data_IF_351447091725
#
_entry.id   IF_351447091725
#
_cell.length_a   1.000
_cell.length_b   1.000
_cell.length_c   1.000
_cell.angle_alpha   90.00
_cell.angle_beta   90.00
_cell.angle_gamma   90.00
#
_symmetry.space_group_name_H-M   'P 1'
#
loop_
_entity.id
_entity.type
_entity.pdbx_description
1 polymer ?
#
# COMPACT_ATOMS: atom_id res chain seq x y z
N UNK A 1 2.74 8.35 -9.75
CA UNK A 1 3.48 7.93 -8.40
C UNK A 1 4.10 9.34 -8.62
N UNK A 2 4.25 9.95 -7.20
CA UNK A 2 4.60 11.26 -7.26
C UNK A 2 6.31 11.11 -6.93
N UNK A 3 6.87 11.63 -7.92
CA UNK A 3 8.35 11.91 -8.05
C UNK A 3 9.38 10.61 -8.27
N UNK A 4 8.90 9.75 -8.83
CA UNK A 4 9.73 8.62 -9.54
C UNK A 4 9.90 7.45 -8.40
N UNK A 5 9.17 7.14 -7.35
CA UNK A 5 9.54 6.04 -6.65
C UNK A 5 10.26 5.04 -7.41
N UNK A 6 11.25 4.27 -6.98
CA UNK A 6 11.36 3.11 -7.47
C UNK A 6 11.11 1.59 -6.93
N UNK A 7 10.61 0.50 -6.92
CA UNK A 7 9.89 -0.41 -6.71
C UNK A 7 11.30 -0.94 -5.78
N UNK A 8 12.67 -0.42 -5.70
CA UNK A 8 13.61 -1.19 -4.33
C UNK A 8 13.38 0.19 -2.94
N UNK A 9 13.28 1.58 -3.24
CA UNK A 9 12.76 2.18 -2.54
C UNK A 9 11.49 1.87 -1.73
N UNK A 10 10.66 1.53 -2.55
CA UNK A 10 9.36 1.28 -1.79
C UNK A 10 9.35 -0.71 -0.70
N UNK A 11 10.51 -1.25 -1.34
CA UNK A 11 10.67 -2.49 -0.62
C UNK A 11 11.37 -2.09 0.69
N UNK A 12 12.26 -1.24 0.38
CA UNK A 12 12.80 -0.10 1.80
C UNK A 12 11.65 -0.28 2.25
N UNK A 13 10.63 0.40 2.29
CA UNK A 13 9.67 0.85 3.42
C UNK A 13 9.06 0.00 3.77
N UNK A 14 8.40 -1.17 2.78
CA UNK A 14 7.33 -2.43 3.45
C UNK A 14 8.65 -3.19 4.53
N UNK A 15 9.87 -3.77 3.84
CA UNK A 15 10.55 -4.34 4.80
C UNK A 15 10.47 -3.54 6.10
N UNK A 16 10.93 -2.23 6.74
CA UNK A 16 11.24 -1.81 7.79
C UNK A 16 9.64 -1.37 8.00
N UNK A 17 8.90 -1.50 7.58
CA UNK A 17 7.62 -1.62 8.37
C UNK A 17 6.97 -2.96 9.03
N UNK A 18 7.37 -3.91 8.06
CA UNK A 18 7.02 -5.13 8.62
C UNK A 18 7.86 -5.56 9.39
N UNK A 19 9.27 -4.99 9.50
CA UNK A 19 10.00 -5.68 10.71
C UNK A 19 9.36 -4.83 12.03
N UNK A 20 8.39 -4.13 12.49
CA UNK A 20 7.90 -3.63 13.67
C UNK A 20 6.47 -4.13 13.69
N UNK A 21 5.75 -4.64 12.58
CA UNK A 21 4.12 -5.17 12.71
C UNK A 21 4.30 -6.57 11.98
N UNK A 22 3.69 -7.07 12.93
CA UNK A 22 4.02 -8.41 12.48
C UNK A 22 2.88 -9.15 11.60
N UNK A 23 1.61 -7.98 11.29
CA UNK A 23 0.86 -8.16 10.74
C UNK A 23 0.08 -7.23 9.74
N UNK A 24 0.78 -6.99 8.61
CA UNK A 24 1.19 -5.91 7.04
C UNK A 24 -0.12 -6.21 6.23
N UNK A 25 -0.57 -5.12 5.79
CA UNK A 25 -1.39 -5.28 4.36
C UNK A 25 -1.07 -3.64 3.65
N UNK A 26 -0.61 -4.35 2.69
CA UNK A 26 -0.42 -3.23 1.47
C UNK A 26 -1.35 -3.03 0.36
N UNK A 27 -1.97 -1.92 0.12
CA UNK A 27 -2.72 -1.33 -0.92
C UNK A 27 -2.24 -0.02 -1.47
N UNK A 28 -2.92 -0.60 -2.77
CA UNK A 28 -2.81 0.53 -3.74
C UNK A 28 -3.81 1.93 -2.63
N UNK A 29 -3.29 3.56 -3.40
CA UNK A 29 -4.24 4.38 -3.17
C UNK A 29 -5.28 4.73 -3.83
N UNK A 30 -6.34 4.80 -3.47
CA UNK A 30 -7.37 5.24 -4.24
C UNK A 30 -7.10 6.43 -5.47
N UNK A 31 -7.68 6.01 -6.65
CA UNK A 31 -7.10 6.99 -7.92
C UNK A 31 -5.88 6.96 -8.12
N UNK A 32 -4.90 6.22 -7.77
CA UNK A 32 -3.53 5.69 -7.84
C UNK A 32 -2.36 7.18 -7.52
N UNK A 33 -2.89 7.09 -6.41
CA UNK A 33 -1.76 8.44 -5.42
C UNK A 33 -1.26 7.69 -4.16
N UNK A 34 -0.08 7.09 -4.77
CA UNK A 34 0.76 5.94 -3.89
C UNK A 34 0.27 4.73 -3.09
N UNK A 35 0.30 4.30 -2.19
CA UNK A 35 -0.26 3.31 -1.84
C UNK A 35 -0.40 3.32 0.15
N UNK A 36 -1.26 2.63 0.69
CA UNK A 36 -1.32 2.62 2.05
C UNK A 36 -0.39 1.21 2.74
N UNK A 37 0.33 0.89 3.85
CA UNK A 37 0.87 -0.32 4.38
C UNK A 37 -0.05 0.31 5.85
N UNK A 38 -0.74 -0.82 6.30
CA UNK A 38 -1.54 -0.85 7.16
C UNK A 38 -0.95 -2.29 8.28
N UNK A 39 -0.41 -1.43 9.34
CA UNK A 39 0.31 -2.32 10.72
C UNK A 39 -0.33 -2.54 11.68
N UNK A 40 -0.51 -4.32 12.47
CA UNK A 40 -0.92 -4.55 13.94
C UNK A 40 0.06 -5.56 14.16
N UNK A 41 -0.14 -5.39 15.44
CA UNK A 41 0.54 -6.69 16.67
C UNK A 41 -0.37 -7.30 16.63
N UNK A 42 -1.61 -7.92 16.44
CA UNK A 42 -2.81 -8.18 16.13
C UNK A 42 -3.40 -8.96 14.62
N UNK A 43 -3.23 -10.16 14.61
CA UNK A 43 -4.05 -10.75 13.13
C UNK A 43 -5.25 -9.62 12.39
N UNK A 44 -4.67 -9.16 11.06
CA UNK A 44 -5.54 -8.65 10.63
C UNK A 44 -5.93 -8.90 9.36
N UNK A 45 -7.79 -8.69 8.74
CA UNK A 45 -8.09 -9.43 7.81
C UNK A 45 -8.91 -8.40 6.93
N UNK A 46 -9.33 -8.31 6.08
CA UNK A 46 -10.09 -7.29 5.65
C UNK A 46 -11.42 -8.04 4.56
N UNK A 47 -12.36 -8.22 5.59
CA UNK A 47 -13.17 -9.03 5.22
C UNK A 47 -14.83 -8.06 4.41
N UNK A 48 -15.18 -8.47 3.23
CA UNK A 48 -16.09 -8.02 2.44
C UNK A 48 -17.94 -7.88 3.89
N UNK A 49 -17.94 -8.63 4.63
CA UNK A 49 -18.94 -8.28 5.60
C UNK A 49 -18.35 -7.27 6.58
N UNK A 50 -17.01 -6.84 7.82
CA UNK A 50 -16.87 -6.11 8.05
C UNK A 50 -17.20 -4.62 7.04
N UNK A 51 -16.64 -4.87 6.04
CA UNK A 51 -16.70 -3.28 5.14
C UNK A 51 -17.87 -2.92 5.14
N UNK A 52 -18.98 -4.29 4.74
CA UNK A 52 -20.56 -3.71 4.65
C UNK A 52 -20.80 -3.62 5.53
N UNK A 53 -20.71 -3.66 6.98
CA UNK A 53 -21.11 -3.27 8.27
C UNK A 53 -20.93 -1.73 8.44
N UNK A 54 -19.46 -0.92 8.45
CA UNK A 54 -18.94 0.09 8.38
C UNK A 54 -20.08 0.85 7.47
N UNK A 55 -20.31 0.53 5.71
CA UNK A 55 -20.87 1.04 5.00
C UNK A 55 -22.05 1.38 5.34
N UNK A 56 -23.19 0.56 5.78
CA UNK A 56 -24.25 0.41 6.64
C UNK A 56 -24.34 1.48 7.87
N UNK A 57 -23.17 2.55 8.24
CA UNK A 57 -23.60 3.31 8.91
C UNK A 57 -24.05 4.35 8.45
N UNK A 58 -25.01 5.05 9.18
CA UNK A 58 -25.61 6.73 8.54
C UNK A 58 -24.50 7.44 8.46
N UNK A 59 -24.87 8.07 7.03
CA UNK A 59 -23.82 9.40 6.15
C UNK A 59 -22.70 8.39 5.37
N UNK A 60 -22.03 7.27 5.72
CA UNK A 60 -20.95 6.60 5.19
C UNK A 60 -20.55 6.92 4.07
N UNK A 61 -21.71 6.29 3.08
CA UNK A 61 -21.98 6.04 1.23
C UNK A 61 -22.23 7.40 0.87
N UNK A 62 -22.82 8.17 2.07
CA UNK A 62 -23.34 9.73 1.39
C UNK A 62 -22.06 10.49 1.25
N UNK A 63 -21.12 10.42 2.23
CA UNK A 63 -20.03 10.97 2.10
C UNK A 63 -18.74 10.30 1.42
N UNK A 64 -18.69 9.58 1.63
CA UNK A 64 -17.96 8.48 0.40
C UNK A 64 -17.95 8.98 -1.16
N UNK A 65 -19.67 9.12 -1.57
CA UNK A 65 -19.54 9.15 -2.79
C UNK A 65 -20.33 10.73 -2.82
N UNK A 66 -19.78 11.64 -2.14
CA UNK A 66 -19.71 13.03 -2.53
C UNK A 66 -18.41 14.03 -3.05
N UNK A 67 -17.44 12.55 -2.71
CA UNK A 67 -15.86 13.09 -3.42
C UNK A 67 -16.03 13.90 -4.83
N UNK A 68 -15.37 14.63 -5.23
CA UNK A 68 -15.46 14.81 -6.63
C UNK A 68 -15.13 13.79 -7.35
N UNK A 69 -14.24 12.77 -7.35
CA UNK A 69 -12.81 12.07 -7.88
C UNK A 69 -14.30 10.52 -7.19
N UNK A 70 -14.84 9.95 -6.72
CA UNK A 70 -15.65 9.32 -6.26
C UNK A 70 -16.17 8.31 -7.43
N UNK A 71 -15.37 7.01 -7.50
CA UNK A 71 -15.58 5.80 -8.40
C UNK A 71 -16.88 5.00 -8.86
N UNK A 72 -17.60 4.88 -7.74
CA UNK A 72 -18.69 4.40 -7.62
C UNK A 72 -19.63 5.19 -6.27
N UNK A 73 -21.11 4.55 -6.29
CA UNK A 73 -22.16 5.31 -5.00
C UNK A 73 -22.50 4.54 -4.40
N UNK A 74 -23.02 3.28 -4.78
CA UNK A 74 -23.46 2.09 -3.70
C UNK A 74 -22.44 1.68 -2.65
N UNK A 75 -23.58 0.70 -1.74
CA UNK A 75 -22.18 0.83 -0.62
C UNK A 75 -21.59 -0.57 -1.17
N UNK A 76 -22.39 -1.76 -2.31
CA UNK A 76 -22.21 -2.46 -2.38
C UNK A 76 -20.59 -2.71 -3.60
N UNK A 77 -20.48 -1.66 -4.16
CA UNK A 77 -19.54 -1.25 -5.29
C UNK A 77 -18.57 -0.54 -4.47
N UNK A 78 -18.77 0.12 -3.34
CA UNK A 78 -17.61 0.61 -2.32
C UNK A 78 -17.42 -0.62 -1.65
N UNK A 79 -17.89 -1.54 -1.47
CA UNK A 79 -17.29 -2.92 -1.05
C UNK A 79 -16.25 -3.51 -1.79
N UNK A 80 -16.54 -3.51 -3.06
CA UNK A 80 -15.81 -4.33 -4.23
C UNK A 80 -14.60 -3.26 -4.44
N UNK A 81 -14.27 -2.24 -4.69
CA UNK A 81 -13.60 -0.91 -4.73
C UNK A 81 -12.46 -0.96 -3.76
N UNK A 82 -13.11 -1.43 -2.14
CA UNK A 82 -12.09 -1.49 -0.57
C UNK A 82 -11.46 -2.47 -1.21
N UNK A 83 -12.29 -3.17 -1.39
CA UNK A 83 -11.56 -4.99 -1.44
C UNK A 83 -10.26 -4.92 -2.44
N UNK A 84 -10.72 -4.72 -4.00
CA UNK A 84 -10.33 -3.67 -4.92
C UNK A 84 -8.25 -3.78 -4.84
N UNK A 85 -8.32 -2.72 -3.86
CA UNK A 85 -7.28 -1.91 -3.51
C UNK A 85 -6.05 -3.01 -2.94
N UNK A 86 -6.63 -4.43 -2.40
CA UNK A 86 -5.67 -4.77 -1.04
C UNK A 86 -4.74 -5.73 -2.09
N UNK A 87 -3.75 -5.31 -1.93
CA UNK A 87 -2.54 -6.13 -3.38
C UNK A 87 -1.44 -7.40 -2.40
N UNK A 88 -1.06 -6.88 -1.00
CA UNK A 88 -0.44 -8.07 -0.33
C UNK A 88 -1.02 -8.11 0.93
N UNK A 89 -0.71 -9.51 1.19
CA UNK A 89 -1.12 -9.74 2.49
C UNK A 89 -0.41 -10.84 3.46
N UNK A 90 0.13 -10.89 4.75
CA UNK A 90 0.90 -12.22 5.40
C UNK A 90 1.82 -12.27 4.68
N UNK A 91 2.37 -13.77 4.07
CA UNK A 91 3.87 -14.26 3.77
C UNK A 91 4.15 -13.32 2.40
N UNK A 92 2.94 -12.88 1.97
CA UNK A 92 3.57 -12.29 0.48
C UNK A 92 4.34 -10.59 0.90
N UNK A 93 3.70 -9.76 1.87
CA UNK A 93 4.53 -8.72 2.31
C UNK A 93 5.98 -9.22 2.48
N UNK A 94 6.28 -10.49 3.28
CA UNK A 94 7.53 -10.46 3.57
C UNK A 94 8.76 -10.68 2.05
N UNK A 95 7.84 -12.08 1.80
CA UNK A 95 8.32 -12.14 0.22
C UNK A 95 8.52 -11.18 -0.78
N UNK A 96 7.72 -10.04 -0.76
CA UNK A 96 7.77 -8.81 -1.88
C UNK A 96 8.88 -8.07 -1.44
N UNK A 97 8.98 -7.93 0.31
CA UNK A 97 10.00 -7.15 0.71
C UNK A 97 11.63 -7.49 0.61
N UNK A 98 11.43 -8.22 0.49
CA UNK A 98 12.95 -9.41 0.54
C UNK A 98 14.27 -9.47 1.40
N UNK A 99 14.91 -9.54 1.82
CA UNK A 99 16.13 -9.21 2.02
C UNK A 99 16.58 -7.96 1.57
N UNK A 100 17.44 -7.27 2.74
CA UNK A 100 18.15 -5.96 2.44
C UNK A 100 17.83 -4.77 3.89
N UNK A 101 18.53 -3.69 3.72
CA UNK A 101 18.76 -2.43 4.76
C UNK A 101 17.04 -2.05 5.04
N UNK A 102 17.47 -1.64 6.69
CA UNK A 102 15.73 -1.07 7.12
C UNK A 102 16.39 0.26 6.52
N UNK A 103 15.09 1.01 6.87
CA UNK A 103 15.15 2.68 6.69
C UNK A 103 15.42 2.95 8.08
N UNK A 104 16.58 3.99 8.68
CA UNK A 104 16.48 4.43 9.95
C UNK A 104 17.07 5.79 10.04
N UNK A 105 17.21 6.39 11.38
CA UNK A 105 17.72 7.74 11.37
C UNK A 105 19.28 7.80 10.90
N UNK A 106 19.59 7.03 11.02
CA UNK A 106 20.92 6.72 10.72
C UNK A 106 21.50 6.67 9.55
N UNK A 107 20.45 5.87 8.55
CA UNK A 107 20.00 5.97 7.08
C UNK A 107 19.24 5.73 6.58
N UNK A 108 19.04 7.51 6.51
CA UNK A 108 17.54 7.89 5.81
C UNK A 108 17.55 7.57 4.73
N UNK A 109 17.40 6.61 3.99
CA UNK A 109 17.31 5.88 2.60
C UNK A 109 16.67 6.56 1.78
N UNK A 110 15.06 6.69 2.15
CA UNK A 110 14.16 7.73 1.57
C UNK A 110 14.79 9.60 0.66
N UNK A 111 15.18 10.03 1.54
CA UNK A 111 15.14 11.40 2.09
C UNK A 111 16.19 11.90 1.04
N UNK A 112 17.17 10.92 -0.08
CA UNK A 112 17.90 11.82 -0.94
C UNK A 112 17.42 10.95 -2.30
N UNK A 113 15.99 10.76 -2.53
CA UNK A 113 15.25 10.06 -4.07
C UNK A 113 16.31 10.86 -4.59
N UNK A 114 16.34 12.03 -5.60
CA UNK A 114 16.54 12.73 -6.18
C UNK A 114 18.33 12.67 -6.93
N UNK A 115 18.65 12.33 -5.45
CA UNK A 115 20.57 12.04 -6.63
C UNK A 115 20.37 10.60 -6.38
N UNK A 116 19.70 9.68 -5.96
CA UNK A 116 20.25 8.29 -5.97
C UNK A 116 19.52 7.79 -7.26
N UNK A 117 18.41 8.64 -7.51
CA UNK A 117 18.00 8.31 -8.90
C UNK A 117 18.94 9.33 -9.71
N UNK A 118 19.73 9.71 -9.64
CA UNK A 118 20.91 10.45 -10.80
C UNK A 118 22.35 9.81 -10.62
N UNK A 119 22.16 9.22 -9.64
CA UNK A 119 24.38 8.65 -9.36
C UNK A 119 23.62 7.04 -9.09
N UNK A 120 22.56 6.45 -8.15
CA UNK A 120 22.16 5.16 -7.67
C UNK A 120 22.38 3.95 -9.12
N UNK A 121 22.12 3.10 -8.49
CA UNK A 121 22.24 1.75 -8.99
C UNK A 121 20.39 1.76 -9.87
N UNK A 122 20.65 1.90 -10.84
CA UNK A 122 18.69 1.38 -11.68
C UNK A 122 18.27 0.68 -11.06
N UNK A 123 16.73 1.25 -10.82
CA UNK A 123 15.68 0.77 -10.31
C UNK A 123 14.48 0.60 -11.33
N UNK A 124 13.73 0.02 -11.61
CA UNK A 124 12.47 -0.20 -11.86
C UNK A 124 11.17 1.18 -11.19
N UNK A 125 10.85 2.18 -12.04
CA UNK A 125 9.71 2.77 -11.45
C UNK A 125 8.61 1.76 -10.73
N UNK A 126 7.82 2.49 -9.57
CA UNK A 126 6.73 1.15 -8.91
C UNK A 126 5.79 1.68 -9.82
N UNK A 127 5.11 0.39 -10.01
CA UNK A 127 3.39 1.29 -10.69
C UNK A 127 2.59 -0.33 -9.71
N UNK A 128 1.66 -0.12 -9.93
CA UNK A 128 0.57 -0.96 -9.42
C UNK A 128 0.62 -2.89 -9.63
N UNK A 129 1.25 -2.83 -10.88
CA UNK A 129 1.56 -4.42 -11.34
C UNK A 129 2.57 -4.50 -10.58
N UNK A 130 3.78 -3.64 -10.22
CA UNK A 130 4.95 -4.30 -9.66
C UNK A 130 4.48 -5.21 -8.13
N UNK A 131 3.51 -4.88 -7.38
CA UNK A 131 2.81 -5.82 -6.57
C UNK A 131 2.23 -7.03 -7.07
N UNK A 132 1.64 -7.34 -8.30
CA UNK A 132 0.98 -8.61 -8.32
C UNK A 132 2.06 -10.00 -9.13
N UNK A 133 3.30 -9.44 -9.14
CA UNK A 133 4.54 -10.25 -9.63
C UNK A 133 5.10 -11.40 -8.26
N UNK A 134 4.94 -12.13 -8.62
CA UNK A 134 5.53 -13.20 -8.02
C UNK A 134 6.89 -12.60 -8.45
N UNK A 135 7.77 -12.36 -7.32
CA UNK A 135 9.52 -11.81 -7.70
C UNK A 135 10.33 -13.21 -8.12
N UNK A 136 10.68 -13.33 -8.84
CA UNK A 136 11.51 -14.63 -9.15
C UNK A 136 12.37 -15.26 -8.26
#
# INVERSE_FOLDING_TARGET
MPLGQTIDDFRDHVRTFASVFAHVIVADGPGGHGYFLLGSAQPITLEAADVRAVLARPGVVADLSSAYDSPVTTAAAWTQEILSLVRLTGPGVERFAGPGPLVTDDQPRPEYFLLRSMFGAPSPQLTSQSLDAPTP
#
